data_IF_692939085043
#
_entry.id   IF_692939085043
#
_cell.length_a   1.000
_cell.length_b   1.000
_cell.length_c   1.000
_cell.angle_alpha   90.00
_cell.angle_beta   90.00
_cell.angle_gamma   90.00
#
_symmetry.space_group_name_H-M   'P 1'
#
loop_
_entity.id
_entity.type
_entity.pdbx_description
1 polymer ?
#
# COMPACT_ATOMS: atom_id res chain seq x y z
N UNK A 1 24.00 9.72 -19.31
CA UNK A 1 22.96 8.88 -20.49
C UNK A 1 22.27 8.39 -20.38
N UNK A 2 20.97 7.48 -20.85
CA UNK A 2 20.92 7.08 -21.50
C UNK A 2 21.30 5.84 -21.68
N UNK A 3 21.30 4.41 -20.98
CA UNK A 3 22.12 3.23 -21.79
C UNK A 3 21.29 3.12 -23.17
N UNK A 4 22.65 2.80 -23.88
CA UNK A 4 22.55 2.49 -25.13
C UNK A 4 22.83 0.92 -25.90
N UNK A 5 21.34 0.47 -26.20
CA UNK A 5 20.90 -0.76 -26.59
C UNK A 5 21.87 -1.93 -26.75
N UNK A 6 22.82 -1.05 -27.17
CA UNK A 6 23.95 -2.24 -28.61
C UNK A 6 25.05 -2.18 -27.41
N UNK A 7 25.26 -1.39 -26.60
CA UNK A 7 26.36 -1.15 -25.39
C UNK A 7 26.27 -1.93 -24.49
N UNK A 8 25.11 -1.91 -23.82
CA UNK A 8 24.37 -2.80 -22.73
C UNK A 8 24.51 -4.36 -23.10
N UNK A 9 24.06 -4.43 -23.91
CA UNK A 9 24.06 -6.23 -24.77
C UNK A 9 25.40 -6.46 -24.94
N UNK A 10 25.83 -5.91 -25.34
CA UNK A 10 27.37 -6.18 -25.47
C UNK A 10 28.19 -6.55 -24.03
N UNK A 11 28.08 -5.49 -23.17
CA UNK A 11 28.89 -5.69 -21.51
C UNK A 11 27.97 -7.03 -20.95
N UNK A 12 26.79 -6.64 -20.99
CA UNK A 12 25.39 -8.00 -20.32
C UNK A 12 26.13 -9.18 -20.96
N UNK A 13 26.71 -9.74 -22.43
CA UNK A 13 26.97 -10.67 -22.74
C UNK A 13 28.39 -10.69 -22.33
N UNK A 14 29.39 -10.07 -22.00
CA UNK A 14 30.80 -9.88 -21.78
C UNK A 14 30.25 -10.56 -19.99
N UNK A 15 29.50 -10.50 -19.65
CA UNK A 15 29.20 -10.81 -17.91
C UNK A 15 28.84 -9.76 -16.76
N UNK A 16 28.90 -8.78 -17.00
CA UNK A 16 28.36 -7.46 -16.91
C UNK A 16 27.62 -7.36 -15.94
N UNK A 17 27.35 -7.26 -14.62
CA UNK A 17 25.83 -7.16 -13.83
C UNK A 17 25.32 -6.14 -13.43
N UNK A 18 25.44 -4.95 -13.83
CA UNK A 18 25.13 -3.51 -14.57
C UNK A 18 24.56 -3.35 -15.42
N UNK A 19 24.91 -3.93 -16.50
CA UNK A 19 24.57 -4.18 -17.88
C UNK A 19 23.60 -4.89 -17.89
N UNK A 20 23.65 -6.66 -17.33
CA UNK A 20 22.70 -6.84 -17.28
C UNK A 20 21.43 -6.52 -16.73
N UNK A 21 21.40 -5.59 -15.67
CA UNK A 21 19.97 -5.72 -14.60
C UNK A 21 19.09 -4.67 -15.59
N UNK A 22 20.61 -3.51 -16.49
CA UNK A 22 19.45 -2.70 -17.47
C UNK A 22 19.27 -3.28 -18.18
N UNK A 23 19.86 -4.03 -19.07
CA UNK A 23 19.45 -5.00 -20.14
C UNK A 23 17.50 -5.63 -19.80
N UNK A 24 17.84 -5.93 -18.65
CA UNK A 24 16.51 -7.05 -18.09
C UNK A 24 15.52 -5.52 -17.76
N UNK A 25 15.70 -4.25 -17.46
CA UNK A 25 14.84 -3.24 -17.35
C UNK A 25 14.21 -2.86 -18.80
N UNK A 26 15.49 -2.56 -19.81
CA UNK A 26 15.16 -2.53 -20.98
C UNK A 26 14.08 -3.42 -21.48
N UNK A 27 14.34 -4.83 -21.21
CA UNK A 27 12.80 -5.67 -21.97
C UNK A 27 11.88 -5.51 -21.10
N UNK A 28 11.56 -5.05 -19.73
CA UNK A 28 10.82 -5.09 -19.08
C UNK A 28 9.75 -3.92 -19.96
N UNK A 29 10.59 -2.82 -19.87
CA UNK A 29 9.76 -1.58 -20.51
C UNK A 29 9.38 -1.84 -21.67
N UNK A 30 10.06 -2.30 -22.50
CA UNK A 30 10.13 -2.30 -24.40
C UNK A 30 11.35 -1.04 -24.70
N UNK A 31 12.20 -0.49 -24.13
CA UNK A 31 13.25 0.65 -24.27
C UNK A 31 13.84 -0.01 -25.30
N UNK A 32 14.51 0.47 -26.19
CA UNK A 32 14.80 -0.09 -27.24
C UNK A 32 14.65 -0.58 -27.87
N UNK A 33 14.04 -1.86 -27.25
CA UNK A 33 13.86 -3.58 -27.64
C UNK A 33 12.25 -3.66 -27.98
N UNK A 34 11.72 -4.56 -28.44
CA UNK A 34 10.94 -4.99 -28.30
C UNK A 34 10.14 -5.28 -26.73
N UNK A 35 9.51 -5.44 -25.94
CA UNK A 35 9.15 -6.03 -24.46
C UNK A 35 9.18 -7.23 -24.51
N UNK A 36 9.74 -7.92 -23.91
CA UNK A 36 9.88 -9.91 -23.64
C UNK A 36 10.13 -9.80 -22.05
N UNK A 37 9.25 -9.82 -21.46
CA UNK A 37 9.39 -10.87 -20.01
C UNK A 37 10.60 -11.52 -19.74
N UNK A 38 9.99 -12.29 -20.59
CA UNK A 38 11.24 -13.95 -20.83
C UNK A 38 12.53 -13.59 -20.61
N UNK A 39 12.57 -12.75 -21.64
CA UNK A 39 14.25 -11.74 -21.70
C UNK A 39 14.30 -10.87 -20.57
N UNK A 40 13.57 -10.30 -19.83
CA UNK A 40 13.00 -9.55 -18.55
C UNK A 40 13.83 -10.35 -17.25
N UNK A 41 13.44 -12.06 -17.25
CA UNK A 41 13.37 -12.64 -16.27
C UNK A 41 15.21 -13.14 -16.37
N UNK A 42 15.43 -13.30 -17.73
CA UNK A 42 16.62 -14.06 -18.00
C UNK A 42 17.91 -13.21 -17.52
N UNK A 43 17.54 -11.74 -17.96
CA UNK A 43 18.50 -10.48 -17.78
C UNK A 43 18.99 -10.36 -15.99
N UNK A 44 17.93 -10.67 -15.42
CA UNK A 44 17.41 -10.12 -13.89
C UNK A 44 18.28 -11.24 -13.20
N UNK A 45 18.18 -12.43 -13.61
CA UNK A 45 18.31 -13.60 -13.25
C UNK A 45 20.15 -13.74 -12.93
N UNK A 46 20.79 -13.45 -14.05
CA UNK A 46 22.74 -13.57 -14.56
C UNK A 46 22.77 -12.04 -13.57
N UNK A 47 22.39 -11.04 -13.29
CA UNK A 47 22.46 -10.01 -12.52
C UNK A 47 22.34 -10.54 -11.28
N UNK A 48 21.31 -11.07 -10.76
CA UNK A 48 20.47 -10.90 -9.39
C UNK A 48 22.07 -12.45 -8.48
N UNK A 49 22.26 -13.40 -9.50
CA UNK A 49 23.05 -14.53 -9.36
C UNK A 49 24.47 -13.48 -8.95
N UNK A 50 25.04 -12.46 -9.18
CA UNK A 50 26.27 -11.76 -8.95
C UNK A 50 26.13 -10.85 -7.68
N UNK A 51 24.86 -11.06 -7.42
CA UNK A 51 24.66 -10.46 -6.46
C UNK A 51 24.17 -8.71 -6.24
N UNK A 52 23.37 -8.58 -7.62
CA UNK A 52 22.63 -6.78 -7.91
C UNK A 52 21.44 -7.17 -6.85
N UNK A 53 21.50 -6.61 -6.21
CA UNK A 53 19.80 -6.03 -5.11
C UNK A 53 19.12 -5.70 -5.98
N UNK A 54 19.12 -4.78 -6.78
CA UNK A 54 17.93 -4.48 -8.04
C UNK A 54 17.45 -4.93 -8.91
N UNK A 55 18.27 -5.86 -9.32
CA UNK A 55 17.78 -7.36 -9.81
C UNK A 55 17.28 -8.57 -9.26
N UNK A 56 17.86 -8.50 -8.06
CA UNK A 56 16.89 -10.13 -7.20
C UNK A 56 15.95 -8.56 -6.55
N UNK A 57 16.06 -7.70 -6.67
CA UNK A 57 14.49 -7.22 -6.62
C UNK A 57 13.33 -7.55 -7.37
N UNK A 58 13.62 -6.99 -8.77
CA UNK A 58 13.07 -6.92 -9.52
C UNK A 58 12.96 -8.61 -10.17
N UNK A 59 13.73 -9.46 -9.78
CA UNK A 59 13.12 -11.18 -10.17
C UNK A 59 12.45 -11.47 -9.42
N UNK A 60 12.26 -11.16 -7.63
CA UNK A 60 11.21 -11.20 -6.88
C UNK A 60 10.13 -10.79 -6.96
N UNK A 61 9.68 -9.63 -7.66
CA UNK A 61 8.49 -9.18 -8.19
C UNK A 61 8.23 -9.84 -9.38
N UNK A 62 8.49 -9.99 -10.14
CA UNK A 62 8.68 -11.16 -11.39
C UNK A 62 7.83 -12.74 -10.85
N UNK A 63 8.67 -13.08 -10.03
CA UNK A 63 8.13 -14.06 -9.34
C UNK A 63 6.73 -14.52 -8.78
N UNK A 64 6.56 -13.30 -7.76
CA UNK A 64 5.50 -12.67 -7.10
C UNK A 64 3.91 -12.41 -7.84
N UNK A 65 4.41 -11.55 -8.96
CA UNK A 65 3.66 -11.72 -9.94
C UNK A 65 2.82 -12.31 -11.23
N UNK A 66 4.48 -13.28 -11.23
CA UNK A 66 3.66 -14.22 -12.15
C UNK A 66 4.07 -13.96 -13.84
N UNK A 67 4.97 -12.43 -13.67
CA UNK A 67 5.65 -12.02 -15.26
C UNK A 67 6.56 -12.50 -15.72
N UNK A 68 6.51 -13.28 -16.79
CA UNK A 68 7.37 -13.84 -17.95
C UNK A 68 7.87 -15.42 -16.73
N UNK A 69 7.63 -15.41 -16.09
CA UNK A 69 7.82 -16.78 -15.16
C UNK A 69 6.10 -17.43 -14.60
N UNK A 70 6.17 -18.82 -14.35
CA UNK A 70 5.13 -18.79 -13.22
C UNK A 70 5.26 -18.56 -11.99
N UNK A 71 4.15 -18.01 -11.40
CA UNK A 71 4.05 -17.53 -10.32
C UNK A 71 4.64 -18.73 -8.87
N UNK A 72 5.49 -18.27 -8.41
CA UNK A 72 5.93 -18.58 -7.04
C UNK A 72 5.99 -18.01 -6.00
N UNK A 73 5.80 -17.75 -5.12
CA UNK A 73 5.64 -17.05 -4.01
C UNK A 73 7.29 -17.17 -3.39
N UNK A 74 7.07 -18.48 -2.71
CA UNK A 74 8.53 -19.01 -2.37
C UNK A 74 9.32 -18.59 -3.20
N UNK A 75 10.13 -18.55 -4.24
CA UNK A 75 10.51 -18.11 -5.08
C UNK A 75 11.09 -16.27 -4.69
N UNK A 76 10.11 -15.88 -4.75
CA UNK A 76 9.54 -14.15 -4.81
C UNK A 76 10.26 -13.96 -3.52
N UNK A 77 10.18 -14.95 -2.56
CA UNK A 77 10.47 -14.58 -1.06
C UNK A 77 11.93 -14.60 -0.70
N UNK A 78 12.78 -15.58 -1.42
CA UNK A 78 14.49 -16.09 -1.43
C UNK A 78 14.96 -14.77 -2.34
N UNK A 79 14.14 -14.18 -3.48
CA UNK A 79 14.64 -12.91 -3.85
C UNK A 79 14.45 -11.78 -3.26
N UNK A 80 13.06 -11.25 -2.73
CA UNK A 80 13.64 -10.23 -1.71
C UNK A 80 14.13 -10.35 -0.53
N UNK A 81 14.23 -11.26 0.33
CA UNK A 81 15.30 -11.81 1.15
C UNK A 81 16.43 -11.06 1.08
N UNK A 82 17.03 -11.84 -0.06
CA UNK A 82 18.70 -11.12 -0.38
C UNK A 82 18.75 -9.70 -0.68
N UNK A 83 17.80 -9.19 -1.48
CA UNK A 83 17.99 -7.63 -1.94
C UNK A 83 17.71 -7.37 -0.08
N UNK A 84 17.02 -7.26 0.25
CA UNK A 84 16.49 -7.09 1.62
C UNK A 84 17.42 -7.20 2.76
N UNK A 85 18.38 -8.01 2.86
CA UNK A 85 19.62 -8.22 3.48
C UNK A 85 20.89 -7.06 2.89
N UNK A 86 20.48 -6.55 1.95
CA UNK A 86 21.57 -5.56 1.22
C UNK A 86 21.32 -4.40 1.55
N UNK A 87 20.20 -4.48 2.61
CA UNK A 87 19.35 -2.98 2.80
C UNK A 87 18.71 -2.41 2.00
N UNK A 88 18.13 -2.74 0.65
CA UNK A 88 16.84 -1.98 -0.27
C UNK A 88 15.63 -2.18 0.76
N UNK A 89 15.64 -1.03 0.58
CA UNK A 89 14.21 -0.88 1.67
C UNK A 89 13.10 -1.24 0.84
N UNK A 90 12.90 -0.91 -0.44
CA UNK A 90 11.42 -1.72 -0.88
C UNK A 90 11.69 -2.77 -1.00
N UNK A 91 12.50 -4.11 -1.27
CA UNK A 91 12.70 -5.45 -0.86
C UNK A 91 12.23 -5.69 0.52
N UNK A 92 12.76 -4.72 1.54
CA UNK A 92 12.51 -4.96 2.93
C UNK A 92 10.58 -5.04 3.35
N UNK A 93 10.43 -4.35 2.50
CA UNK A 93 8.91 -3.74 2.89
C UNK A 93 8.03 -4.60 2.03
N UNK A 94 8.61 -5.34 1.12
CA UNK A 94 7.91 -6.55 0.16
C UNK A 94 8.15 -7.81 0.87
N UNK A 95 9.11 -7.51 1.68
CA UNK A 95 9.59 -9.51 1.80
C UNK A 95 8.62 -8.94 3.59
N UNK A 96 8.56 -8.34 4.47
CA UNK A 96 7.38 -8.10 5.60
C UNK A 96 6.00 -8.31 4.75
N UNK A 97 5.61 -7.54 3.97
CA UNK A 97 4.31 -8.04 3.23
C UNK A 97 3.97 -9.75 3.01
N UNK A 98 5.27 -10.07 2.46
CA UNK A 98 5.11 -11.76 2.33
C UNK A 98 5.03 -12.39 3.78
N UNK A 99 5.78 -12.01 5.21
CA UNK A 99 5.49 -12.62 5.95
C UNK A 99 4.54 -11.83 7.09
N UNK A 100 3.37 -10.96 6.69
CA UNK A 100 2.41 -10.54 7.39
C UNK A 100 1.33 -11.29 7.04
N UNK A 101 1.20 -11.71 5.61
CA UNK A 101 0.69 -12.46 4.83
C UNK A 101 0.43 -14.09 4.63
N UNK A 102 1.16 -14.14 5.02
CA UNK A 102 2.05 -15.78 4.91
C UNK A 102 2.03 -16.42 3.45
N UNK A 103 2.26 -15.04 2.65
CA UNK A 103 2.77 -15.86 1.17
C UNK A 103 4.26 -16.23 0.74
N UNK A 104 4.59 -17.71 0.36
CA UNK A 104 5.52 -18.08 0.12
C UNK A 104 6.39 -18.74 1.22
N UNK A 105 6.03 -17.82 2.73
CA UNK A 105 6.26 -18.31 3.78
C UNK A 105 5.37 -18.34 5.08
N UNK A 106 5.93 -19.34 6.22
CA UNK A 106 4.69 -19.15 7.32
C UNK A 106 4.27 -17.78 7.59
N UNK A 107 2.99 -17.50 7.68
CA UNK A 107 2.85 -16.19 8.78
C UNK A 107 3.20 -15.87 9.40
N UNK A 108 3.93 -14.74 9.87
CA UNK A 108 4.79 -14.09 11.14
C UNK A 108 5.07 -12.41 11.11
N UNK A 109 4.15 -12.21 11.94
CA UNK A 109 3.67 -10.93 12.35
C UNK A 109 5.32 -10.16 12.92
N UNK A 110 6.14 -11.30 13.58
CA UNK A 110 7.23 -10.28 14.30
C UNK A 110 8.19 -9.70 13.40
N UNK A 111 8.55 -10.77 12.54
CA UNK A 111 9.36 -10.96 11.28
C UNK A 111 8.81 -9.54 10.29
N UNK A 112 7.19 -9.78 9.97
CA UNK A 112 7.22 -8.64 9.53
C UNK A 112 7.51 -7.15 9.82
N UNK A 113 7.45 -6.94 11.42
CA UNK A 113 7.67 -5.54 12.12
C UNK A 113 9.40 -5.36 11.98
N UNK A 114 10.03 -6.37 11.55
CA UNK A 114 11.49 -6.92 11.83
C UNK A 114 11.92 -5.66 10.43
N UNK A 115 11.52 -6.19 9.44
CA UNK A 115 11.44 -5.42 8.20
C UNK A 115 10.78 -4.51 7.93
N UNK A 116 9.43 -4.28 7.98
CA UNK A 116 8.66 -2.76 8.12
C UNK A 116 9.94 -2.03 8.50
N UNK A 117 10.13 -1.91 10.07
CA UNK A 117 11.11 -0.87 10.74
C UNK A 117 12.00 -0.69 9.82
N UNK A 118 13.07 -1.90 9.23
CA UNK A 118 14.43 -1.61 8.71
C UNK A 118 14.01 -0.72 7.11
N UNK A 119 12.79 -0.92 6.54
CA UNK A 119 12.25 -0.22 5.80
C UNK A 119 11.52 1.32 5.95
N UNK A 120 11.07 1.42 7.11
CA UNK A 120 10.46 2.46 7.51
C UNK A 120 11.94 3.46 7.75
N UNK A 121 12.63 3.41 8.84
CA UNK A 121 13.87 3.92 9.07
C UNK A 121 14.32 4.50 7.50
N UNK A 122 14.48 3.94 6.87
CA UNK A 122 14.87 4.38 5.31
C UNK A 122 14.09 5.73 4.86
N UNK A 123 12.99 5.49 4.94
CA UNK A 123 11.85 6.92 4.93
C UNK A 123 10.95 6.33 4.02
N UNK A 124 10.61 4.67 3.69
CA UNK A 124 9.42 4.26 3.20
C UNK A 124 8.26 4.36 3.66
N UNK A 125 7.03 5.53 3.33
CA UNK A 125 6.05 5.74 3.87
C UNK A 125 5.19 4.72 3.55
N UNK A 126 5.22 3.61 2.74
CA UNK A 126 4.26 2.45 2.97
C UNK A 126 4.58 2.03 4.06
N UNK A 127 6.15 1.78 4.30
CA UNK A 127 6.47 0.92 5.65
C UNK A 127 6.15 1.71 6.67
N UNK A 128 6.04 2.64 6.73
CA UNK A 128 6.00 3.60 8.01
C UNK A 128 4.52 3.67 8.55
N UNK A 129 4.19 3.47 7.28
CA UNK A 129 2.14 3.12 7.45
C UNK A 129 2.09 2.00 7.92
N UNK A 130 2.17 0.62 7.67
CA UNK A 130 2.29 -0.51 8.24
C UNK A 130 2.69 -0.84 9.39
N UNK A 131 4.13 -0.42 9.66
CA UNK A 131 4.85 -0.20 11.04
C UNK A 131 3.65 0.58 12.27
N UNK A 132 3.31 1.76 11.46
CA UNK A 132 2.15 2.37 12.40
C UNK A 132 0.57 1.55 12.88
N UNK A 133 0.23 0.53 11.87
CA UNK A 133 -1.05 -0.15 12.16
C UNK A 133 -0.52 -1.48 12.90
N UNK A 134 0.97 -2.05 12.74
CA UNK A 134 1.55 -2.97 13.82
C UNK A 134 1.24 -2.74 15.21
N UNK A 135 1.94 -1.56 15.52
CA UNK A 135 1.90 -0.93 16.91
C UNK A 135 0.24 -0.66 17.26
N UNK A 136 -0.40 -0.25 16.31
CA UNK A 136 -2.12 0.25 16.27
C UNK A 136 -2.94 -1.08 16.80
N UNK A 137 -2.31 -2.29 16.49
CA UNK A 137 -2.87 -3.52 16.68
C UNK A 137 -2.85 -4.11 17.51
N UNK A 138 -1.26 -3.74 17.72
CA UNK A 138 -0.47 -4.71 18.68
C UNK A 138 0.10 -6.40 17.79
N UNK A 139 0.25 -6.09 16.52
CA UNK A 139 0.66 -7.61 15.97
C UNK A 139 1.74 -7.90 15.64
N UNK A 140 2.29 -8.66 15.99
CA UNK A 140 3.66 -8.67 16.11
C UNK A 140 5.25 -7.96 17.01
N UNK A 141 4.40 -7.07 17.87
CA UNK A 141 5.10 -5.87 18.52
C UNK A 141 3.79 -6.15 19.96
N UNK A 142 3.99 -5.49 20.96
CA UNK A 142 3.48 -5.18 21.65
C UNK A 142 2.46 -3.69 21.43
N UNK A 143 0.92 -3.51 21.42
CA UNK A 143 0.09 -2.28 21.33
C UNK A 143 1.01 -0.94 22.16
N UNK A 144 0.94 -0.09 21.20
CA UNK A 144 1.81 0.98 21.17
C UNK A 144 0.89 1.93 20.64
N UNK A 145 0.27 2.80 21.03
CA UNK A 145 -1.02 3.77 20.12
C UNK A 145 0.34 5.10 19.88
N UNK A 146 0.86 5.35 20.85
CA UNK A 146 2.38 6.27 20.79
C UNK A 146 3.06 6.09 19.44
N UNK A 147 3.39 4.92 19.46
CA UNK A 147 4.91 4.60 18.61
C UNK A 147 4.03 4.65 17.01
N UNK A 148 3.01 3.89 16.98
CA UNK A 148 1.61 3.79 16.36
C UNK A 148 1.23 5.15 15.59
N UNK A 149 1.36 6.11 16.37
CA UNK A 149 0.99 7.68 15.94
C UNK A 149 2.69 7.85 15.19
N UNK A 150 3.61 7.97 15.83
CA UNK A 150 4.76 8.73 15.48
C UNK A 150 5.31 8.18 13.89
N UNK A 151 4.98 6.53 13.78
CA UNK A 151 5.62 6.19 12.52
C UNK A 151 4.00 6.50 11.84
N UNK A 152 3.40 6.21 11.65
CA UNK A 152 2.27 7.25 11.11
C UNK A 152 1.94 8.36 10.49
N UNK A 153 2.38 9.29 11.33
CA UNK A 153 2.94 10.78 10.99
C UNK A 153 3.79 11.11 10.51
N UNK A 154 4.63 10.02 10.26
CA UNK A 154 6.13 10.24 9.28
C UNK A 154 5.59 9.83 7.78
N UNK A 155 4.63 9.01 7.72
CA UNK A 155 4.04 8.31 6.69
C UNK A 155 2.77 9.32 5.69
N UNK A 156 2.51 9.80 6.44
CA UNK A 156 0.67 10.64 6.36
C UNK A 156 1.88 12.34 5.97
N UNK A 157 2.67 12.63 6.19
CA UNK A 157 3.56 14.00 6.02
C UNK A 157 4.24 13.66 4.99
N UNK A 158 4.99 12.61 4.56
CA UNK A 158 5.09 12.19 3.00
C UNK A 158 4.65 12.32 2.01
N UNK A 159 2.82 12.14 2.64
CA UNK A 159 1.86 12.08 1.50
C UNK A 159 1.42 11.18 0.99
N UNK A 160 1.61 9.74 1.86
CA UNK A 160 0.60 8.95 1.59
C UNK A 160 -0.70 8.39 1.76
N UNK A 161 -1.22 7.83 1.22
CA UNK A 161 -3.03 8.22 1.84
C UNK A 161 -3.62 7.41 2.62
N UNK A 162 -2.59 6.63 2.85
CA UNK A 162 -2.88 5.54 3.62
C UNK A 162 -2.74 5.58 5.23
N UNK A 163 -1.21 6.73 5.45
CA UNK A 163 -1.18 7.16 6.64
C UNK A 163 -1.89 7.88 7.06
N UNK A 164 -1.84 9.23 6.04
CA UNK A 164 -2.84 10.22 6.13
C UNK A 164 -4.42 9.93 7.03
N UNK A 165 -5.22 8.36 6.16
CA UNK A 165 -6.18 7.97 6.78
C UNK A 165 -6.04 7.68 8.62
N UNK A 166 -4.64 6.56 8.40
CA UNK A 166 -4.66 6.25 9.67
C UNK A 166 -4.42 7.58 10.90
N UNK A 167 -3.75 8.41 10.38
CA UNK A 167 -3.65 9.65 11.39
C UNK A 167 -4.79 10.12 11.84
N UNK A 168 -5.97 10.35 10.67
CA UNK A 168 -6.74 11.00 10.83
C UNK A 168 -7.98 10.07 11.74
N UNK A 169 -7.82 9.10 11.82
CA UNK A 169 -8.23 8.00 12.68
C UNK A 169 -7.81 8.05 14.00
N UNK A 170 -6.81 8.35 14.15
CA UNK A 170 -5.79 8.21 15.61
C UNK A 170 -6.83 9.62 15.84
N UNK A 171 -6.62 10.48 15.32
CA UNK A 171 -7.46 11.74 15.92
C UNK A 171 -8.71 11.92 16.30
N UNK A 172 -9.44 10.97 15.15
CA UNK A 172 -10.97 11.07 15.21
C UNK A 172 -11.44 10.08 17.18
N UNK A 173 -10.28 9.05 17.07
CA UNK A 173 -10.39 8.51 18.53
C UNK A 173 -10.35 8.32 19.96
N UNK A 174 -8.99 9.55 19.12
CA UNK A 174 -7.70 9.82 20.62
C UNK A 174 -6.94 8.82 21.21
N UNK A 175 -6.38 7.98 20.09
CA UNK A 175 -5.35 6.97 20.17
C UNK A 175 -4.01 7.61 20.12
N UNK A 176 -3.00 7.63 20.71
CA UNK A 176 -2.16 7.86 20.86
C UNK A 176 -1.28 9.44 20.80
N UNK A 177 -2.85 10.35 20.41
CA UNK A 177 -2.70 11.77 20.74
C UNK A 177 -4.52 11.88 21.50
N UNK A 178 -4.35 13.04 21.89
CA UNK A 178 -5.39 13.84 22.11
C UNK A 178 -6.38 14.23 20.98
N UNK A 179 -7.90 13.80 21.45
CA UNK A 179 -8.79 13.42 20.67
C UNK A 179 -8.82 14.96 19.67
N UNK A 180 -8.96 14.82 18.54
CA UNK A 180 -9.53 16.10 17.75
C UNK A 180 -9.99 16.18 16.34
N UNK A 181 -11.29 16.12 16.00
CA UNK A 181 -11.76 16.01 14.86
C UNK A 181 -11.80 16.81 14.24
N UNK A 182 -10.98 17.84 14.07
CA UNK A 182 -11.08 18.81 13.18
C UNK A 182 -9.87 18.48 12.34
N UNK A 183 -8.75 18.30 13.38
CA UNK A 183 -7.46 17.43 12.54
C UNK A 183 -7.86 16.37 11.91
N UNK A 184 -8.95 15.11 12.35
CA UNK A 184 -8.98 14.05 11.87
C UNK A 184 -9.65 14.43 10.58
N UNK A 185 -10.64 15.13 10.82
CA UNK A 185 -10.90 15.76 8.79
C UNK A 185 -10.20 16.24 8.27
N UNK A 186 -9.22 16.83 8.25
CA UNK A 186 -7.78 17.79 7.60
C UNK A 186 -6.93 16.67 7.07
N UNK A 187 -6.38 15.53 7.77
CA UNK A 187 -6.22 13.90 7.44
C UNK A 187 -6.98 13.46 6.31
N UNK A 188 -8.00 13.57 6.56
CA UNK A 188 -8.50 12.39 5.73
C UNK A 188 -9.05 13.14 4.61
N UNK A 189 -8.84 14.19 4.39
CA UNK A 189 -9.34 15.64 3.09
C UNK A 189 -8.10 15.05 2.49
N UNK A 190 -6.66 15.03 3.17
CA UNK A 190 -5.64 14.90 2.20
C UNK A 190 -5.86 13.60 1.36
N UNK A 191 -6.14 12.48 2.11
CA UNK A 191 -5.96 11.22 1.59
C UNK A 191 -7.16 11.08 1.03
N UNK A 192 -8.29 11.69 1.04
CA UNK A 192 -9.61 11.64 -0.34
C UNK A 192 -9.07 12.41 -1.39
N UNK A 193 -8.18 13.50 -1.35
CA UNK A 193 -7.61 13.80 -2.81
C UNK A 193 -6.99 12.93 -3.54
N UNK A 194 -6.33 11.60 -2.62
CA UNK A 194 -5.67 11.00 -3.48
C UNK A 194 -6.65 9.85 -3.83
N UNK A 195 -7.99 9.71 -3.74
CA UNK A 195 -8.84 8.36 -4.10
C UNK A 195 -9.19 7.31 -3.21
N UNK A 196 -8.74 7.60 -1.54
CA UNK A 196 -8.38 6.27 -0.78
C UNK A 196 -10.05 6.28 -0.36
N UNK A 197 -10.59 5.30 -0.68
CA UNK A 197 -12.20 5.10 -0.46
C UNK A 197 -12.19 4.66 1.71
N UNK A 198 -11.72 4.67 2.17
CA UNK A 198 -11.47 5.03 3.59
C UNK A 198 -11.74 5.91 3.94
N UNK A 199 -11.00 6.70 3.59
CA UNK A 199 -10.52 8.28 4.10
C UNK A 199 -12.19 9.00 3.54
N UNK A 200 -12.68 8.79 2.42
CA UNK A 200 -14.11 9.40 1.64
C UNK A 200 -15.05 8.32 2.33
N UNK A 201 -15.21 7.51 3.35
CA UNK A 201 -15.92 7.02 3.97
C UNK A 201 -16.12 7.68 5.69
N UNK A 202 -14.81 7.59 5.80
CA UNK A 202 -14.29 8.50 7.18
C UNK A 202 -14.84 9.30 7.35
N UNK A 203 -14.72 10.51 6.26
CA UNK A 203 -15.15 12.03 5.95
C UNK A 203 -16.89 11.66 5.77
N UNK A 204 -17.14 10.74 5.21
CA UNK A 204 -18.58 10.76 5.08
C UNK A 204 -19.52 10.55 6.94
N UNK A 205 -19.11 10.05 7.74
CA UNK A 205 -19.34 10.18 9.02
C UNK A 205 -18.97 11.32 9.61
N UNK A 206 -17.52 11.96 9.29
CA UNK A 206 -17.83 13.42 9.70
C UNK A 206 -18.62 14.31 9.96
N UNK A 207 -19.12 13.87 8.55
CA UNK A 207 -20.47 14.82 8.48
C UNK A 207 -21.60 14.39 8.54
N UNK A 208 -21.66 12.92 8.51
CA UNK A 208 -22.77 12.63 9.12
C UNK A 208 -23.38 13.30 10.45
N UNK A 209 -21.94 13.26 11.27
CA UNK A 209 -22.28 13.14 12.52
C UNK A 209 -22.20 14.72 13.32
N UNK A 210 -21.69 15.55 12.18
CA UNK A 210 -20.93 16.78 12.81
C UNK A 210 -19.68 16.77 13.56
N UNK A 211 -18.63 15.75 13.27
CA UNK A 211 -17.45 15.91 14.01
C UNK A 211 -16.49 16.13 13.45
N UNK A 212 -15.70 17.74 13.85
CA UNK A 212 -14.74 18.27 12.85
C UNK A 212 -15.36 19.51 12.03
N UNK A 213 -16.27 19.19 11.22
CA UNK A 213 -17.11 19.82 10.86
C UNK A 213 -18.48 19.79 11.01
N UNK A 214 -19.64 21.00 9.98
CA UNK A 214 -20.43 21.13 10.39
C UNK A 214 -21.79 19.96 9.93
N UNK A 215 -22.75 19.42 10.77
CA UNK A 215 -23.74 18.59 10.00
C UNK A 215 -23.98 18.72 8.75
N UNK A 216 -23.55 17.67 7.78
CA UNK A 216 -24.49 17.87 6.27
C UNK A 216 -24.85 16.04 5.97
N UNK A 217 -25.76 15.86 6.01
CA UNK A 217 -26.40 14.20 5.56
C UNK A 217 -25.71 14.27 3.95
N UNK A 218 -26.10 15.67 3.23
CA UNK A 218 -26.05 15.63 1.94
C UNK A 218 -24.34 15.19 1.32
N UNK A 219 -23.54 16.24 2.03
CA UNK A 219 -22.10 15.55 1.86
C UNK A 219 -21.79 14.35 2.84
N UNK A 220 -22.08 13.83 3.62
CA UNK A 220 -22.24 12.29 4.01
C UNK A 220 -22.59 11.61 2.93
N UNK A 221 -23.57 11.45 2.30
CA UNK A 221 -24.02 10.91 0.98
C UNK A 221 -23.44 10.55 -0.01
N UNK A 222 -22.81 12.11 -0.55
CA UNK A 222 -21.81 12.35 -1.22
C UNK A 222 -20.21 11.44 -1.38
N UNK A 223 -19.80 11.47 -0.03
CA UNK A 223 -18.58 10.89 0.49
C UNK A 223 -18.74 9.35 0.55
N UNK A 224 -20.17 8.40 1.32
CA UNK A 224 -20.53 7.49 1.23
C UNK A 224 -20.55 6.69 -0.16
N UNK A 225 -21.30 7.44 -1.05
CA UNK A 225 -21.43 6.73 -2.32
C UNK A 225 -19.97 6.74 -3.14
N UNK A 226 -18.74 7.70 -3.11
CA UNK A 226 -17.72 7.16 -3.60
C UNK A 226 -17.02 6.71 -3.20
N UNK A 227 -17.00 6.31 -2.14
CA UNK A 227 -16.39 5.06 -0.99
C UNK A 227 -17.33 3.88 -1.61
N UNK A 228 -17.91 4.02 -1.79
CA UNK A 228 -19.23 2.66 -2.12
C UNK A 228 -19.19 2.45 -3.36
N UNK A 229 -18.81 3.10 -4.58
CA UNK A 229 -18.94 2.74 -5.92
C UNK A 229 -17.22 2.45 -5.99
N UNK A 230 -16.46 2.45 -5.21
CA UNK A 230 -14.73 2.08 -5.47
C UNK A 230 -15.00 0.19 -4.26
N UNK A 231 -16.08 0.47 -4.13
CA UNK A 231 -16.49 -1.41 -3.25
C UNK A 231 -16.21 -1.40 -1.67
N UNK A 232 -16.29 -0.18 -1.51
CA UNK A 232 -15.79 0.05 0.76
C UNK A 232 -17.17 -0.67 0.91
N UNK A 233 -17.44 -1.95 1.55
CA UNK A 233 -18.10 -2.66 2.38
C UNK A 233 -19.09 -1.74 3.31
N UNK A 234 -18.32 -0.98 4.02
CA UNK A 234 -19.14 0.12 5.61
C UNK A 234 -19.71 1.26 4.73
N UNK A 235 -18.91 1.86 3.89
CA UNK A 235 -19.89 2.83 3.07
C UNK A 235 -20.99 2.31 2.25
N UNK A 236 -21.10 1.21 1.69
CA UNK A 236 -21.96 0.58 0.83
C UNK A 236 -23.22 0.60 2.05
N UNK A 237 -23.26 -0.32 3.31
CA UNK A 237 -23.90 0.26 4.68
C UNK A 237 -24.19 1.30 4.97
N UNK A 238 -23.09 2.26 5.24
CA UNK A 238 -24.26 3.57 5.33
C UNK A 238 -24.73 4.17 4.35
N UNK A 239 -24.71 3.98 2.84
CA UNK A 239 -25.14 4.57 1.79
C UNK A 239 -26.65 4.02 2.05
N UNK A 240 -26.41 2.91 2.38
CA UNK A 240 -27.67 2.26 2.33
C UNK A 240 -28.74 2.26 3.35
N UNK A 241 -27.89 2.97 4.31
CA UNK A 241 -28.60 3.34 5.80
C UNK A 241 -29.14 5.23 5.35
N UNK A 242 -28.67 5.89 4.76
CA UNK A 242 -28.92 7.33 4.32
C UNK A 242 -30.68 7.08 3.68
N UNK A 243 -30.37 6.07 2.81
CA UNK A 243 -31.15 5.66 1.95
C UNK A 243 -32.75 5.44 2.26
N UNK A 244 -32.33 4.56 3.42
CA UNK A 244 -33.71 3.81 4.33
C UNK A 244 -34.51 4.81 4.83
N UNK A 245 -33.33 6.07 5.37
CA UNK A 245 -33.75 6.84 6.42
C UNK A 245 -34.16 8.28 5.86
N UNK A 246 -33.83 8.48 4.63
CA UNK A 246 -34.04 9.86 3.60
C UNK A 246 -32.83 11.37 4.51
N UNK A 247 -31.90 10.74 4.93
CA UNK A 247 -30.69 11.51 5.48
C UNK A 247 -30.17 12.03 4.40
N UNK A 248 -30.31 13.14 3.85
CA UNK A 248 -29.55 13.79 2.46
C UNK A 248 -30.02 13.65 1.07
N UNK A 249 -31.03 12.26 0.68
CA UNK A 249 -31.55 11.58 0.04
C UNK A 249 -32.67 11.54 0.17
N UNK A 250 -33.66 11.36 -1.03
CA UNK A 250 -34.68 11.23 -0.91
C UNK A 250 -34.93 9.40 -0.50
N UNK A 251 -35.93 9.63 0.84
CA UNK A 251 -36.22 8.10 1.10
C UNK A 251 -36.40 6.91 0.16
N UNK A 252 -35.74 5.80 -0.18
CA UNK A 252 -35.66 4.86 -1.06
C UNK A 252 -35.42 3.49 -0.29
N UNK A 253 -36.50 2.95 -0.39
CA UNK A 253 -35.89 1.01 0.34
C UNK A 253 -35.38 0.09 -0.60
N UNK A 254 -35.36 0.53 -2.03
CA UNK A 254 -35.00 -0.13 -3.01
C UNK A 254 -34.17 -0.06 -3.01
N UNK A 255 -33.29 1.33 -3.41
CA UNK A 255 -31.46 1.92 -3.27
C UNK A 255 -31.31 1.16 -2.12
N UNK A 256 -31.76 1.64 -0.74
CA UNK A 256 -31.11 0.55 0.49
C UNK A 256 -30.87 -0.63 0.67
N UNK A 257 -32.07 -1.24 -0.30
CA UNK A 257 -31.67 -2.62 -0.50
C UNK A 257 -30.53 -3.35 -0.87
N UNK A 258 -30.90 -2.35 -2.23
CA UNK A 258 -29.61 -2.21 -3.33
C UNK A 258 -28.19 -2.50 -2.85
N UNK A 259 -27.90 -1.69 -2.01
CA UNK A 259 -26.49 -0.75 -1.32
C UNK A 259 -25.91 -2.06 0.07
N UNK A 260 -27.10 -2.72 0.84
CA UNK A 260 -27.52 -3.76 1.77
C UNK A 260 -26.39 -4.54 1.12
N UNK A 261 -27.25 -5.07 -0.16
CA UNK A 261 -26.78 -6.91 -1.04
C UNK A 261 -25.13 -6.74 -1.19
N UNK A 262 -25.04 -4.93 -2.09
CA UNK A 262 -23.74 -4.93 -2.46
C UNK A 262 -22.16 -4.88 -0.96
N UNK A 263 -22.87 -4.93 0.08
CA UNK A 263 -21.90 -5.02 0.97
C UNK A 263 -22.11 -6.11 1.88
N UNK A 264 -22.71 -7.19 1.53
CA UNK A 264 -22.60 -8.54 1.93
C UNK A 264 -22.13 -9.23 1.27
#
# INVERSE_FOLDING_TARGET
KPYDVDDCRVRAEQGDAEAQFYLGVMYHNGQGVLQDYKKTVKWFRKSAEQGDAGAQFGLGLMYADGVGVVKDDEEAVKWYRKAAEQGLAKAQFNLGVMYANGQGVPQDDEEAVKWFRESAEQGSDEAQSELGRMYSNGRGVSQDYKEAVKWTRKSAEQGYHWGQNNLGWAYENGQGVVQDYKEAVKWYRLAVGQGNSFAQNNLGHAYDNGQGVVQDYKEAVKWYRLAAEQGDAEAQNNLGHEYANGQGVVQDYKEAVKWYRKSA
#
